data_IF_788662543695
#
_entry.id   IF_788662543695
#
_cell.length_a   1.000
_cell.length_b   1.000
_cell.length_c   1.000
_cell.angle_alpha   90.00
_cell.angle_beta   90.00
_cell.angle_gamma   90.00
#
_symmetry.space_group_name_H-M   'P 1'
#
loop_
_entity.id
_entity.type
_entity.pdbx_description
1 polymer ?
#
# COMPACT_ATOMS: atom_id res chain seq x y z
N UNK A 1 -2.68 13.03 61.57
CA UNK A 1 -3.16 14.30 59.76
C UNK A 1 -2.12 13.92 58.98
N UNK A 2 -2.47 13.68 57.64
CA UNK A 2 -1.53 13.31 56.48
C UNK A 2 -1.28 14.46 56.41
N UNK A 3 0.39 14.39 55.48
CA UNK A 3 0.48 13.44 54.13
C UNK A 3 2.32 13.26 53.85
N UNK A 4 2.42 12.54 53.45
CA UNK A 4 3.67 12.26 53.04
C UNK A 4 3.68 12.15 51.42
N UNK A 5 4.48 12.90 50.90
CA UNK A 5 4.08 13.06 49.05
C UNK A 5 4.95 12.11 48.56
N UNK A 6 4.68 10.96 48.21
CA UNK A 6 5.01 9.79 47.12
C UNK A 6 5.03 10.66 45.89
N UNK A 7 6.33 10.69 45.16
CA UNK A 7 6.84 11.37 44.19
C UNK A 7 7.11 10.03 43.70
N UNK A 8 6.09 9.45 42.56
CA UNK A 8 6.13 8.12 41.49
C UNK A 8 6.90 9.16 40.45
N UNK A 9 8.16 8.93 40.32
CA UNK A 9 8.57 9.14 38.91
C UNK A 9 8.34 7.78 37.92
N UNK A 10 7.59 7.86 36.90
CA UNK A 10 6.77 7.05 35.80
C UNK A 10 8.05 7.48 35.00
N UNK A 11 8.98 6.21 35.04
CA UNK A 11 10.39 6.23 34.02
C UNK A 11 9.30 5.46 32.82
N UNK A 12 8.80 6.56 31.69
CA UNK A 12 8.57 5.92 30.50
C UNK A 12 9.61 5.17 29.72
N UNK A 13 10.21 3.95 30.05
CA UNK A 13 10.72 3.70 28.70
C UNK A 13 10.51 3.00 27.62
N UNK A 14 10.22 4.58 26.42
CA UNK A 14 10.44 3.67 25.03
C UNK A 14 10.70 2.78 24.39
N UNK A 15 10.16 1.72 24.60
CA UNK A 15 10.27 0.42 23.44
C UNK A 15 11.29 0.48 22.68
N UNK A 16 12.27 0.79 22.44
CA UNK A 16 13.04 0.50 21.39
C UNK A 16 13.16 -1.01 21.15
N UNK A 17 11.32 -1.61 20.29
CA UNK A 17 11.90 -2.68 19.78
C UNK A 17 13.25 -2.79 19.00
N UNK A 18 14.32 -3.34 19.39
CA UNK A 18 15.03 -3.49 18.53
C UNK A 18 14.69 -4.82 17.93
N UNK A 19 14.58 -4.60 16.54
CA UNK A 19 14.28 -6.02 15.74
C UNK A 19 15.03 -7.54 16.53
N UNK A 20 15.34 -8.12 17.33
CA UNK A 20 16.18 -8.87 17.63
C UNK A 20 16.95 -9.57 16.16
N UNK A 21 18.12 -9.02 15.80
CA UNK A 21 18.40 -9.79 14.93
C UNK A 21 18.90 -10.83 14.79
N UNK A 22 17.83 -11.81 13.62
CA UNK A 22 17.50 -13.28 13.50
C UNK A 22 19.13 -13.89 13.48
N UNK A 23 19.62 -14.67 14.66
CA UNK A 23 21.03 -15.32 15.27
C UNK A 23 21.46 -15.86 13.59
N UNK A 24 22.38 -15.05 13.01
CA UNK A 24 23.22 -15.63 12.12
C UNK A 24 24.13 -16.50 11.60
N UNK A 25 23.97 -17.28 13.18
CA UNK A 25 24.87 -18.33 13.18
C UNK A 25 24.19 -19.83 14.10
N UNK A 26 25.01 -20.71 13.49
CA UNK A 26 24.48 -21.99 13.79
C UNK A 26 24.93 -23.14 14.81
N UNK A 27 24.60 -23.39 15.85
CA UNK A 27 25.00 -24.38 17.33
C UNK A 27 24.74 -25.86 16.42
N UNK A 28 26.28 -26.29 16.90
CA UNK A 28 26.92 -26.99 16.53
C UNK A 28 27.13 -28.30 17.97
N UNK A 29 26.65 -29.35 18.15
CA UNK A 29 26.95 -30.30 19.09
C UNK A 29 27.11 -31.64 18.69
N UNK A 30 28.81 -32.53 18.84
CA UNK A 30 29.45 -33.67 18.33
C UNK A 30 29.54 -34.20 20.11
N UNK A 31 29.82 -36.08 19.43
CA UNK A 31 30.72 -36.43 20.39
C UNK A 31 32.25 -36.90 19.60
N UNK A 32 32.80 -36.76 20.06
CA UNK A 32 34.09 -37.18 19.97
C UNK A 32 34.52 -38.84 20.30
N UNK A 33 35.08 -39.91 19.33
CA UNK A 33 35.66 -40.98 19.82
C UNK A 33 36.34 -41.63 19.23
N UNK A 34 37.17 -42.63 19.16
CA UNK A 34 38.11 -43.44 18.66
C UNK A 34 37.41 -44.35 17.86
N UNK A 35 38.74 -45.13 17.47
CA UNK A 35 38.06 -46.24 16.60
C UNK A 35 37.47 -47.35 17.10
N UNK A 36 37.93 -47.33 18.67
CA UNK A 36 37.65 -48.11 19.24
C UNK A 36 36.12 -48.00 20.23
N UNK A 37 35.36 -46.98 19.66
CA UNK A 37 34.40 -46.38 20.03
C UNK A 37 34.60 -45.14 21.72
N UNK A 38 35.43 -45.45 21.87
CA UNK A 38 35.92 -44.89 23.47
C UNK A 38 36.02 -43.51 23.43
N UNK A 39 35.40 -42.48 24.11
CA UNK A 39 35.59 -41.09 24.10
C UNK A 39 36.99 -40.50 24.06
N UNK A 40 36.86 -39.60 23.12
CA UNK A 40 38.25 -38.57 23.27
C UNK A 40 37.97 -37.62 24.74
N UNK A 41 38.19 -38.23 25.69
CA UNK A 41 38.12 -37.51 26.92
C UNK A 41 38.75 -35.97 26.81
N UNK A 42 38.72 -34.96 27.43
CA UNK A 42 39.40 -33.78 27.79
C UNK A 42 40.75 -33.67 26.81
N UNK A 43 40.63 -33.87 25.69
CA UNK A 43 41.18 -33.28 24.73
C UNK A 43 40.81 -32.24 23.53
N UNK A 44 41.96 -31.61 23.32
CA UNK A 44 41.72 -30.42 22.42
C UNK A 44 41.60 -31.13 20.79
N UNK A 45 40.70 -30.96 19.95
CA UNK A 45 40.49 -31.54 18.83
C UNK A 45 40.33 -30.47 18.20
N UNK A 46 41.02 -30.26 16.98
CA UNK A 46 40.09 -29.39 15.55
C UNK A 46 39.31 -29.94 15.18
N UNK A 47 38.02 -29.11 14.44
CA UNK A 47 36.89 -29.14 13.98
C UNK A 47 36.72 -28.31 12.76
N UNK A 48 36.80 -29.19 11.61
CA UNK A 48 36.46 -27.99 10.51
C UNK A 48 34.99 -28.61 10.12
N UNK A 49 33.83 -27.69 9.35
CA UNK A 49 32.77 -27.50 8.98
C UNK A 49 32.70 -27.11 7.94
N UNK A 50 31.87 -27.62 6.81
CA UNK A 50 31.70 -26.97 5.81
C UNK A 50 30.05 -26.87 4.76
N UNK A 51 29.92 -25.84 4.51
CA UNK A 51 28.55 -26.23 4.28
C UNK A 51 28.61 -26.64 2.72
N UNK A 52 27.71 -27.15 2.37
CA UNK A 52 27.44 -27.70 0.42
C UNK A 52 26.09 -27.63 -0.37
N UNK A 53 26.10 -27.33 -1.26
CA UNK A 53 25.19 -27.01 -1.82
C UNK A 53 24.43 -28.08 -2.48
N UNK A 54 25.33 -29.48 -2.54
CA UNK A 54 24.54 -31.11 -2.63
C UNK A 54 25.37 -32.13 -1.59
N UNK A 55 24.58 -33.17 -1.23
CA UNK A 55 25.21 -34.13 -0.21
C UNK A 55 26.53 -35.16 -1.18
N UNK A 56 26.80 -34.88 -2.37
CA UNK A 56 27.84 -35.37 -2.99
C UNK A 56 27.96 -34.90 -4.19
N UNK A 57 29.62 -34.67 -4.41
CA UNK A 57 29.91 -33.57 -5.44
C UNK A 57 29.46 -31.99 -5.81
N UNK A 58 28.83 -31.50 -4.73
CA UNK A 58 28.69 -30.22 -4.82
C UNK A 58 29.37 -29.13 -4.22
N UNK A 59 29.16 -28.06 -4.83
CA UNK A 59 29.99 -26.99 -4.29
C UNK A 59 30.27 -26.63 -2.78
N UNK A 60 31.73 -26.02 -2.02
CA UNK A 60 32.14 -26.07 -0.77
C UNK A 60 31.24 -24.50 -0.95
N UNK A 61 30.76 -23.69 -0.26
CA UNK A 61 29.76 -22.43 0.34
C UNK A 61 30.56 -21.66 1.34
N UNK A 62 31.09 -22.53 1.85
CA UNK A 62 31.37 -22.15 3.42
C UNK A 62 32.45 -23.02 4.22
N UNK A 63 33.43 -22.87 4.74
CA UNK A 63 34.84 -23.89 5.53
C UNK A 63 34.36 -22.81 6.66
N UNK A 64 34.32 -23.56 7.89
CA UNK A 64 34.89 -22.98 9.24
C UNK A 64 35.49 -23.79 10.04
N UNK A 65 37.22 -23.74 10.59
CA UNK A 65 37.69 -24.76 11.10
C UNK A 65 38.14 -24.07 12.78
N UNK A 66 37.94 -24.44 13.55
CA UNK A 66 37.83 -24.49 15.08
C UNK A 66 38.72 -25.47 16.14
N UNK A 67 39.47 -24.71 17.25
CA UNK A 67 39.67 -25.99 18.42
C UNK A 67 38.91 -26.12 19.10
N UNK A 68 38.12 -27.01 19.64
CA UNK A 68 37.67 -27.23 20.73
C UNK A 68 37.93 -28.34 21.75
N UNK A 69 37.81 -27.90 22.74
CA UNK A 69 38.08 -28.83 23.60
C UNK A 69 36.83 -29.94 23.85
N UNK A 70 37.28 -31.30 24.16
CA UNK A 70 36.13 -32.58 24.25
C UNK A 70 35.48 -32.01 25.83
N UNK A 71 34.30 -32.75 26.47
CA UNK A 71 34.46 -33.38 27.77
C UNK A 71 34.98 -34.37 28.44
N UNK A 72 34.88 -35.08 29.88
CA UNK A 72 35.28 -36.30 29.93
C UNK A 72 34.68 -38.10 29.21
N UNK A 73 32.91 -37.25 28.50
CA UNK A 73 32.36 -38.65 27.54
C UNK A 73 32.94 -37.82 26.23
N UNK A 74 33.96 -37.43 25.57
CA UNK A 74 33.75 -36.80 24.39
C UNK A 74 33.13 -35.12 23.98
N UNK A 75 31.89 -35.09 24.41
CA UNK A 75 31.00 -34.47 24.23
C UNK A 75 32.11 -32.54 24.15
N UNK A 76 31.41 -32.13 22.83
CA UNK A 76 32.00 -30.78 22.70
C UNK A 76 31.25 -29.69 22.26
N UNK A 77 31.11 -28.57 22.00
CA UNK A 77 30.47 -27.52 21.26
C UNK A 77 30.38 -26.85 20.90
N UNK A 78 29.95 -26.39 19.81
CA UNK A 78 30.47 -24.69 19.35
C UNK A 78 29.61 -23.92 18.46
N UNK A 79 29.84 -22.66 17.98
CA UNK A 79 28.71 -22.23 17.09
C UNK A 79 29.29 -21.63 15.58
N UNK A 80 28.75 -22.08 14.47
CA UNK A 80 28.99 -22.03 13.73
C UNK A 80 29.23 -20.48 13.13
N UNK A 81 29.86 -19.85 12.20
CA UNK A 81 29.73 -18.23 12.45
C UNK A 81 29.47 -17.41 13.28
N UNK A 82 30.19 -17.37 14.48
CA UNK A 82 29.98 -16.90 15.47
C UNK A 82 31.23 -15.55 15.96
N UNK A 83 31.94 -15.89 14.27
CA UNK A 83 33.21 -14.66 14.61
C UNK A 83 34.76 -15.50 14.90
N UNK A 84 34.94 -16.83 15.32
CA UNK A 84 35.68 -17.73 16.43
C UNK A 84 36.38 -18.05 14.68
N UNK A 85 37.56 -18.71 15.19
CA UNK A 85 37.89 -19.28 14.11
C UNK A 85 38.50 -19.24 12.61
N UNK A 86 39.01 -20.04 11.94
CA UNK A 86 39.86 -19.52 10.48
C UNK A 86 38.49 -20.06 9.83
N UNK A 87 38.17 -19.35 8.80
CA UNK A 87 37.42 -19.92 7.48
C UNK A 87 37.40 -19.26 6.16
N UNK A 88 36.70 -19.80 5.65
CA UNK A 88 36.73 -19.44 4.16
C UNK A 88 35.40 -19.81 3.67
N UNK A 89 35.14 -18.98 2.22
CA UNK A 89 33.98 -18.14 1.75
C UNK A 89 33.32 -17.04 2.49
N UNK A 90 32.19 -17.04 1.76
CA UNK A 90 31.00 -15.88 1.92
C UNK A 90 30.06 -16.49 2.76
N UNK A 91 29.50 -16.43 3.96
CA UNK A 91 28.35 -16.51 4.70
C UNK A 91 26.77 -16.11 4.08
N UNK A 92 27.18 -14.39 4.26
CA UNK A 92 26.41 -13.87 3.84
C UNK A 92 25.54 -14.15 2.62
N UNK A 93 26.73 -14.91 1.46
CA UNK A 93 26.31 -14.79 -0.01
C UNK A 93 25.27 -16.24 -0.14
N UNK A 94 25.68 -17.18 0.96
CA UNK A 94 24.32 -18.36 1.18
C UNK A 94 22.98 -18.43 0.59
N UNK A 95 22.97 -18.65 -0.89
CA UNK A 95 21.07 -18.46 -0.60
C UNK A 95 20.74 -19.30 0.23
N UNK A 96 20.06 -19.04 1.06
CA UNK A 96 19.48 -20.07 2.16
C UNK A 96 18.02 -20.94 1.71
N UNK A 97 17.70 -19.91 0.84
CA UNK A 97 16.42 -20.66 0.19
C UNK A 97 16.31 -20.75 -1.06
N UNK A 98 17.48 -21.33 -1.76
CA UNK A 98 17.75 -22.11 -3.21
C UNK A 98 18.22 -23.42 -2.73
N UNK A 99 16.91 -24.56 -2.35
CA UNK A 99 17.25 -25.91 -2.04
C UNK A 99 17.95 -26.71 -1.07
N UNK A 100 18.18 -27.32 -0.94
CA UNK A 100 18.73 -27.97 0.20
C UNK A 100 20.25 -27.73 0.79
N UNK A 101 21.13 -27.85 1.65
CA UNK A 101 22.28 -27.24 2.04
C UNK A 101 22.43 -28.47 3.26
N UNK A 102 23.79 -28.44 2.93
CA UNK A 102 24.58 -29.84 3.55
C UNK A 102 25.63 -29.50 5.09
N UNK A 103 25.85 -29.99 5.39
CA UNK A 103 26.91 -29.46 6.22
C UNK A 103 28.03 -30.71 6.67
N UNK A 104 29.37 -30.73 6.13
CA UNK A 104 29.76 -31.92 6.17
C UNK A 104 30.95 -31.28 7.60
N UNK A 105 31.34 -32.88 7.75
CA UNK A 105 31.80 -32.62 9.54
C UNK A 105 33.33 -33.83 9.04
N UNK A 106 34.72 -32.63 9.81
CA UNK A 106 36.40 -33.27 9.64
C UNK A 106 36.36 -32.69 11.13
N UNK A 107 37.17 -33.68 11.27
CA UNK A 107 37.71 -33.62 12.85
C UNK A 107 39.92 -34.09 12.85
N UNK A 108 40.80 -33.53 13.23
CA UNK A 108 41.90 -33.47 13.47
C UNK A 108 41.51 -33.89 15.02
N UNK A 109 41.73 -35.13 15.44
CA UNK A 109 42.15 -35.85 17.05
C UNK A 109 43.17 -34.91 17.24
N UNK A 110 44.39 -34.80 16.94
CA UNK A 110 45.89 -34.23 17.29
C UNK A 110 45.61 -33.09 17.52
N UNK A 111 44.46 -32.14 16.81
CA UNK A 111 44.66 -31.06 17.00
C UNK A 111 45.67 -30.14 15.70
N UNK A 112 45.78 -30.53 14.40
CA UNK A 112 46.56 -30.06 13.70
C UNK A 112 45.80 -29.80 12.37
N UNK A 113 46.51 -30.19 10.99
CA UNK A 113 45.99 -30.04 10.06
C UNK A 113 45.60 -31.51 9.12
N UNK A 114 45.59 -32.60 9.77
CA UNK A 114 45.10 -33.85 9.00
C UNK A 114 43.70 -34.52 9.39
N UNK A 115 42.79 -34.10 8.76
CA UNK A 115 41.48 -34.20 8.97
C UNK A 115 40.63 -35.41 8.40
N UNK A 116 40.39 -36.37 9.59
CA UNK A 116 39.30 -37.34 9.11
C UNK A 116 37.70 -36.85 8.94
N UNK A 117 36.97 -37.31 8.15
CA UNK A 117 35.91 -37.35 7.65
C UNK A 117 34.71 -38.05 8.33
N UNK A 118 33.70 -37.42 8.92
CA UNK A 118 32.94 -38.25 9.79
C UNK A 118 31.31 -38.05 8.78
N UNK A 119 31.41 -37.53 7.82
CA UNK A 119 30.17 -37.37 6.95
C UNK A 119 29.78 -36.01 6.55
N UNK A 120 28.47 -36.65 6.11
CA UNK A 120 28.01 -35.19 5.61
C UNK A 120 26.30 -35.10 5.33
N UNK A 121 25.56 -34.07 6.11
CA UNK A 121 23.78 -34.47 6.49
C UNK A 121 23.41 -33.81 6.16
N UNK A 122 22.27 -33.32 5.75
CA UNK A 122 21.56 -32.03 5.54
C UNK A 122 21.21 -31.59 6.56
N UNK A 123 21.03 -30.09 6.66
CA UNK A 123 20.25 -28.53 7.07
C UNK A 123 19.14 -28.45 7.48
N UNK A 124 18.20 -29.04 8.18
CA UNK A 124 16.68 -28.89 8.56
C UNK A 124 16.55 -27.93 8.93
N UNK A 125 15.33 -27.40 8.32
CA UNK A 125 14.77 -26.20 9.33
C UNK A 125 14.30 -26.05 10.93
N UNK A 126 15.12 -24.93 11.55
CA UNK A 126 15.22 -25.18 13.06
C UNK A 126 13.17 -24.59 13.30
N UNK A 127 13.06 -24.70 14.54
CA UNK A 127 11.93 -24.01 14.73
C UNK A 127 11.23 -21.82 14.35
N UNK A 128 12.35 -21.26 14.79
CA UNK A 128 12.61 -20.20 14.42
C UNK A 128 12.42 -19.90 12.73
N UNK A 129 12.85 -20.27 12.08
CA UNK A 129 13.58 -20.57 10.47
C UNK A 129 12.23 -20.80 10.02
N UNK A 130 11.22 -21.95 10.46
CA UNK A 130 9.96 -22.35 10.17
C UNK A 130 8.73 -21.16 10.17
N UNK A 131 8.90 -20.05 10.47
CA UNK A 131 7.91 -18.93 10.56
C UNK A 131 8.72 -17.49 9.91
N UNK A 132 9.93 -17.99 9.55
CA UNK A 132 10.53 -16.57 8.46
C UNK A 132 10.03 -17.26 7.09
N UNK A 133 9.74 -18.55 6.95
CA UNK A 133 9.14 -18.63 5.68
C UNK A 133 8.07 -18.21 5.06
N UNK A 134 7.04 -18.09 5.82
CA UNK A 134 6.19 -17.13 5.81
C UNK A 134 5.98 -15.51 5.24
N UNK A 135 7.43 -15.32 5.50
CA UNK A 135 7.40 -13.68 5.28
C UNK A 135 8.07 -13.27 3.68
N UNK A 136 8.84 -14.33 3.40
CA UNK A 136 8.98 -14.52 1.88
C UNK A 136 8.35 -14.59 0.73
N UNK A 137 7.07 -15.13 1.09
CA UNK A 137 6.20 -15.07 -0.18
C UNK A 137 4.88 -14.35 0.25
N UNK A 138 4.96 -13.11 0.36
CA UNK A 138 3.68 -12.71 0.82
C UNK A 138 2.93 -12.07 -0.12
N UNK A 139 1.82 -13.02 -0.48
CA UNK A 139 1.28 -13.08 -1.64
C UNK A 139 -0.40 -11.74 -1.09
N UNK A 140 -0.64 -11.10 -2.41
CA UNK A 140 -1.73 -10.54 -2.01
C UNK A 140 -2.88 -11.05 -1.02
N UNK A 141 -3.04 -12.23 -1.58
CA UNK A 141 -3.71 -13.27 -1.25
C UNK A 141 -3.79 -13.66 0.12
N UNK A 142 -3.12 -13.21 0.57
CA UNK A 142 -1.85 -14.01 2.31
C UNK A 142 -2.68 -12.19 2.98
N UNK A 143 -2.27 -11.54 2.98
CA UNK A 143 -2.80 -10.53 3.40
C UNK A 143 -4.09 -10.37 4.53
N UNK A 144 -4.06 -10.35 5.27
CA UNK A 144 -5.32 -10.26 6.04
C UNK A 144 -5.98 -9.01 6.50
N UNK A 145 -5.25 -7.76 6.68
CA UNK A 145 -5.61 -6.80 6.47
C UNK A 145 -6.20 -6.31 4.72
N UNK A 146 -6.33 -6.70 3.93
CA UNK A 146 -6.55 -6.56 2.14
C UNK A 146 -7.53 -7.15 2.45
N UNK A 147 -9.45 -6.71 1.77
CA UNK A 147 -10.39 -7.39 1.37
C UNK A 147 -10.00 -7.26 0.21
N UNK A 148 -9.89 -8.85 -0.11
CA UNK A 148 -9.54 -9.16 -1.75
C UNK A 148 -10.96 -9.42 -2.39
N UNK A 149 -11.84 -9.60 -1.89
CA UNK A 149 -12.97 -10.37 -2.66
C UNK A 149 -13.36 -9.45 -3.53
N UNK A 150 -13.09 -7.96 -3.49
CA UNK A 150 -13.71 -7.39 -4.82
C UNK A 150 -12.57 -6.56 -5.69
N UNK A 151 -11.37 -7.17 -5.62
CA UNK A 151 -10.27 -6.17 -6.72
C UNK A 151 -10.05 -6.66 -7.62
N UNK A 152 -10.15 -5.65 -8.37
CA UNK A 152 -9.19 -5.81 -9.93
C UNK A 152 -8.32 -4.84 -10.46
N UNK A 153 -7.85 -5.63 -11.06
CA UNK A 153 -6.08 -4.97 -11.75
C UNK A 153 -6.59 -3.53 -12.12
N UNK A 154 -5.73 -2.75 -11.43
CA UNK A 154 -5.88 -0.84 -11.58
C UNK A 154 -6.70 -0.55 -10.73
N UNK A 155 -7.52 -1.33 -9.59
CA UNK A 155 -8.25 -0.52 -8.04
C UNK A 155 -6.94 0.53 -7.65
N UNK A 156 -7.46 1.43 -6.89
CA UNK A 156 -7.20 1.85 -5.78
C UNK A 156 -7.13 1.22 -4.16
N UNK A 157 -6.21 1.06 -3.21
CA UNK A 157 -6.56 0.86 -1.89
C UNK A 157 -6.47 1.92 -0.59
N UNK A 158 -7.87 2.27 -0.37
CA UNK A 158 -7.76 2.94 0.81
C UNK A 158 -7.38 2.40 2.38
N UNK A 159 -7.08 2.86 2.95
CA UNK A 159 -7.40 2.74 4.63
C UNK A 159 -8.51 3.40 5.16
N UNK A 160 -9.05 1.79 5.78
CA UNK A 160 -10.53 2.33 5.92
C UNK A 160 -10.08 2.37 8.16
N UNK A 161 -9.09 2.62 8.58
CA UNK A 161 -8.89 2.32 9.98
C UNK A 161 -8.41 0.86 10.73
N UNK A 162 -9.70 -0.20 9.34
CA UNK A 162 -9.15 -1.62 10.52
C UNK A 162 -8.63 -2.41 9.19
N UNK A 163 -8.64 -1.15 7.99
CA UNK A 163 -7.85 -2.85 6.87
C UNK A 163 -8.13 -1.63 5.73
N UNK A 164 -7.04 -2.15 4.38
CA UNK A 164 -7.33 -2.11 3.37
C UNK A 164 -8.46 -2.36 2.51
N UNK A 165 -9.33 -1.30 1.97
CA UNK A 165 -10.66 -1.74 1.05
C UNK A 165 -10.46 -1.44 -0.41
N UNK A 166 -10.84 -1.82 -1.21
CA UNK A 166 -10.68 -0.94 -2.68
C UNK A 166 -11.78 0.42 -2.77
N UNK A 167 -11.18 0.95 -3.12
CA UNK A 167 -11.31 2.94 -3.24
C UNK A 167 -11.93 2.80 -4.65
N UNK A 168 -13.22 3.44 -5.14
CA UNK A 168 -13.93 2.84 -5.86
C UNK A 168 -13.08 4.71 -6.86
N UNK A 169 -13.02 3.59 -8.54
CA UNK A 169 -12.36 4.41 -9.58
C UNK A 169 -12.79 5.59 -10.15
N UNK A 170 -11.76 6.41 -9.66
CA UNK A 170 -12.21 7.98 -10.05
C UNK A 170 -11.86 8.02 -12.20
N UNK A 171 -13.12 8.12 -11.98
CA UNK A 171 -14.30 8.20 -13.44
C UNK A 171 -14.31 9.30 -13.62
N UNK A 172 -13.79 10.10 -14.86
CA UNK A 172 -14.06 11.15 -15.15
C UNK A 172 -15.04 11.12 -16.69
N UNK A 173 -16.17 11.92 -16.65
CA UNK A 173 -16.66 11.97 -17.58
C UNK A 173 -16.75 13.98 -18.79
N UNK A 174 -16.76 13.54 -19.95
CA UNK A 174 -16.64 14.75 -20.66
C UNK A 174 -18.00 15.35 -21.11
N UNK A 175 -18.29 16.56 -21.14
CA UNK A 175 -19.71 16.88 -22.33
C UNK A 175 -19.58 18.05 -22.61
N UNK A 176 -19.73 17.78 -24.14
CA UNK A 176 -19.73 19.59 -24.50
C UNK A 176 -21.17 19.71 -25.96
N UNK A 177 -21.37 20.59 -26.43
CA UNK A 177 -22.72 20.46 -27.06
C UNK A 177 -23.02 21.82 -27.57
N UNK A 178 -24.20 22.12 -28.13
CA UNK A 178 -25.03 23.91 -28.34
C UNK A 178 -25.93 23.70 -26.85
N UNK A 179 -25.79 25.12 -26.90
CA UNK A 179 -26.47 25.87 -25.46
C UNK A 179 -28.17 26.35 -26.32
N UNK A 180 -29.33 25.18 -25.81
CA UNK A 180 -30.07 26.42 -26.15
C UNK A 180 -30.55 27.64 -25.81
N UNK A 181 -31.16 28.11 -26.08
CA UNK A 181 -31.83 29.80 -25.76
C UNK A 181 -33.00 29.16 -24.32
N UNK A 182 -32.13 29.76 -22.96
CA UNK A 182 -32.80 29.62 -21.82
C UNK A 182 -33.78 30.76 -21.89
N UNK A 183 -34.82 30.78 -21.11
CA UNK A 183 -36.14 31.57 -21.09
C UNK A 183 -35.37 32.17 -19.90
N UNK A 184 -36.08 33.60 -19.79
CA UNK A 184 -36.10 34.87 -18.88
C UNK A 184 -37.28 34.04 -17.75
N UNK A 185 -37.20 35.26 -16.66
CA UNK A 185 -38.08 35.14 -15.62
C UNK A 185 -37.73 33.68 -15.15
N UNK A 186 -37.46 33.17 -14.82
CA UNK A 186 -36.90 31.87 -14.43
C UNK A 186 -36.17 31.54 -12.72
N UNK A 187 -37.16 31.18 -11.88
CA UNK A 187 -36.60 31.41 -10.47
C UNK A 187 -35.70 29.77 -10.37
N UNK A 188 -35.83 28.84 -11.32
CA UNK A 188 -34.86 27.59 -10.93
C UNK A 188 -33.93 27.33 -11.83
N UNK A 189 -32.35 26.88 -11.46
CA UNK A 189 -31.36 26.12 -12.37
C UNK A 189 -31.96 25.57 -13.49
N UNK A 190 -31.35 25.74 -14.68
CA UNK A 190 -31.41 25.27 -16.07
C UNK A 190 -29.92 24.55 -16.30
N UNK A 191 -29.94 23.45 -17.32
CA UNK A 191 -28.61 22.89 -17.49
C UNK A 191 -28.58 24.08 -18.95
N UNK A 192 -26.89 24.62 -18.85
CA UNK A 192 -26.56 25.53 -20.01
C UNK A 192 -26.27 24.18 -21.17
N UNK A 193 -26.67 23.34 -21.81
CA UNK A 193 -26.30 22.68 -23.01
C UNK A 193 -26.61 21.18 -22.08
N UNK A 194 -25.69 20.32 -23.02
CA UNK A 194 -25.37 18.97 -22.28
C UNK A 194 -25.07 19.05 -21.06
N UNK A 195 -24.85 17.70 -20.34
CA UNK A 195 -24.29 17.37 -18.91
C UNK A 195 -24.47 15.83 -18.64
N UNK A 196 -23.32 15.86 -18.41
CA UNK A 196 -22.83 14.23 -17.95
C UNK A 196 -23.69 13.26 -17.27
N UNK A 197 -24.32 12.51 -17.41
CA UNK A 197 -24.34 11.27 -16.89
C UNK A 197 -23.60 10.27 -16.06
N UNK A 198 -23.47 10.30 -14.39
CA UNK A 198 -22.58 9.27 -14.05
C UNK A 198 -23.33 8.95 -12.72
N UNK A 199 -22.86 7.71 -11.99
CA UNK A 199 -23.38 7.12 -10.77
C UNK A 199 -22.83 7.23 -9.57
N UNK A 200 -22.93 7.38 -8.38
CA UNK A 200 -22.43 7.89 -6.91
C UNK A 200 -22.99 6.63 -6.55
N UNK A 201 -22.13 5.83 -6.18
CA UNK A 201 -22.10 4.36 -5.27
C UNK A 201 -21.95 4.91 -3.88
N UNK A 202 -21.65 5.69 -3.31
CA UNK A 202 -21.11 5.66 -1.92
C UNK A 202 -21.35 7.10 -1.60
N UNK A 203 -21.81 7.45 -0.58
CA UNK A 203 -21.83 8.84 0.24
C UNK A 203 -20.66 9.82 0.08
N UNK A 204 -19.51 9.17 0.51
CA UNK A 204 -18.25 9.12 0.39
C UNK A 204 -17.63 9.80 -0.55
N UNK A 205 -18.09 9.44 -1.77
CA UNK A 205 -17.77 9.86 -3.14
C UNK A 205 -18.24 11.84 -3.28
N UNK A 206 -16.90 12.19 -4.46
CA UNK A 206 -17.16 13.72 -4.61
C UNK A 206 -17.21 13.91 -5.33
N UNK A 207 -18.57 14.67 -6.43
CA UNK A 207 -17.96 14.93 -7.61
C UNK A 207 -17.34 16.25 -7.97
N UNK A 208 -16.65 16.26 -8.76
CA UNK A 208 -15.81 17.23 -9.08
C UNK A 208 -15.78 17.81 -10.62
N UNK A 209 -16.00 19.01 -10.87
CA UNK A 209 -15.72 19.47 -11.87
C UNK A 209 -15.15 20.65 -12.47
N UNK A 210 -15.46 21.24 -14.09
CA UNK A 210 -15.49 22.23 -14.36
C UNK A 210 -16.14 22.49 -16.13
N UNK A 211 -16.89 23.76 -16.04
CA UNK A 211 -17.01 23.61 -17.56
C UNK A 211 -16.92 25.21 -17.84
N UNK A 212 -17.14 25.60 -19.14
CA UNK A 212 -17.02 26.95 -20.05
C UNK A 212 -17.87 26.83 -20.72
N UNK A 213 -18.61 27.96 -20.92
CA UNK A 213 -20.17 28.11 -21.58
C UNK A 213 -19.83 29.96 -22.44
N UNK A 214 -19.83 30.22 -23.73
CA UNK A 214 -20.11 31.54 -24.10
C UNK A 214 -21.28 31.79 -24.20
N UNK A 215 -22.28 32.64 -23.23
CA UNK A 215 -23.37 33.35 -23.29
C UNK A 215 -23.46 34.58 -23.18
N UNK A 216 -24.81 35.06 -23.83
CA UNK A 216 -25.41 36.14 -24.00
C UNK A 216 -26.81 36.44 -23.91
N UNK A 217 -27.27 37.68 -23.99
CA UNK A 217 -28.33 37.95 -23.53
C UNK A 217 -28.78 38.13 -25.26
N UNK A 218 -30.44 37.79 -25.97
CA UNK A 218 -30.87 38.30 -26.79
C UNK A 218 -30.44 39.66 -27.26
N UNK A 219 -30.10 40.11 -28.39
CA UNK A 219 -29.90 41.42 -28.99
C UNK A 219 -30.78 42.87 -28.51
N UNK A 220 -30.74 43.76 -28.03
CA UNK A 220 -30.72 44.81 -27.20
C UNK A 220 -31.32 44.54 -26.20
N UNK A 221 -31.10 43.34 -25.32
CA UNK A 221 -31.34 43.46 -23.93
C UNK A 221 -30.59 44.02 -22.89
N UNK A 222 -31.29 44.77 -21.88
CA UNK A 222 -30.58 45.35 -20.81
C UNK A 222 -29.38 44.58 -20.45
N UNK A 223 -28.53 45.00 -19.67
CA UNK A 223 -27.73 44.19 -18.55
C UNK A 223 -28.25 43.61 -17.79
N UNK A 224 -27.95 42.19 -17.65
CA UNK A 224 -28.57 42.10 -16.22
C UNK A 224 -27.71 40.95 -15.68
N UNK A 225 -27.87 40.20 -14.19
CA UNK A 225 -27.30 39.26 -13.22
C UNK A 225 -27.96 37.75 -13.47
N UNK A 226 -27.28 37.34 -13.62
CA UNK A 226 -28.00 35.47 -13.83
C UNK A 226 -27.00 34.95 -12.87
N UNK A 227 -27.12 33.97 -12.58
CA UNK A 227 -26.35 32.65 -11.44
C UNK A 227 -25.76 31.78 -12.59
N UNK A 228 -24.54 31.94 -12.39
CA UNK A 228 -24.23 30.66 -13.03
C UNK A 228 -22.70 29.79 -12.46
N UNK A 229 -22.99 28.14 -12.10
CA UNK A 229 -22.16 27.30 -11.57
C UNK A 229 -22.15 25.52 -12.15
N UNK A 230 -21.49 25.19 -11.49
CA UNK A 230 -22.06 23.72 -11.59
C UNK A 230 -22.65 23.33 -10.58
N UNK A 231 -23.82 22.18 -11.48
CA UNK A 231 -25.10 21.90 -10.81
C UNK A 231 -25.43 20.73 -10.93
N UNK A 232 -26.46 19.59 -10.32
CA UNK A 232 -26.44 18.53 -10.51
C UNK A 232 -27.86 18.25 -10.28
N UNK A 233 -28.32 17.00 -11.26
CA UNK A 233 -29.70 16.71 -10.91
C UNK A 233 -29.71 15.21 -10.39
N UNK A 234 -30.43 14.58 -9.40
CA UNK A 234 -30.92 13.18 -9.61
C UNK A 234 -31.88 12.86 -10.34
N UNK A 235 -31.51 11.61 -11.09
CA UNK A 235 -32.63 10.92 -12.51
C UNK A 235 -33.17 10.28 -12.09
N UNK A 236 -32.28 9.12 -11.26
CA UNK A 236 -33.13 7.89 -10.94
C UNK A 236 -34.74 7.83 -10.40
N UNK A 237 -34.77 9.30 -9.70
CA UNK A 237 -35.73 9.87 -9.00
C UNK A 237 -36.73 10.88 -9.83
N UNK A 238 -38.02 10.59 -10.23
CA UNK A 238 -38.78 11.09 -11.08
C UNK A 238 -38.68 12.73 -10.61
N UNK A 239 -38.63 13.85 -10.99
CA UNK A 239 -38.90 15.36 -10.09
C UNK A 239 -38.18 16.00 -9.66
N UNK A 240 -36.70 15.60 -9.10
CA UNK A 240 -35.92 16.23 -8.89
C UNK A 240 -35.45 17.32 -9.37
N UNK A 241 -35.34 18.47 -8.14
CA UNK A 241 -34.83 19.70 -8.67
C UNK A 241 -33.44 19.64 -9.22
N UNK A 242 -32.81 20.50 -10.09
CA UNK A 242 -31.31 20.97 -10.47
C UNK A 242 -30.91 21.34 -9.30
N UNK A 243 -29.55 21.69 -8.73
CA UNK A 243 -28.90 21.86 -7.80
C UNK A 243 -27.99 22.30 -7.82
N UNK A 244 -27.53 23.65 -7.38
CA UNK A 244 -26.21 24.09 -7.62
C UNK A 244 -25.12 23.05 -6.73
N UNK A 245 -23.71 23.04 -6.78
CA UNK A 245 -22.84 22.64 -6.09
C UNK A 245 -22.55 23.41 -4.67
N UNK A 246 -22.85 24.68 -4.73
CA UNK A 246 -22.81 25.18 -3.19
C UNK A 246 -24.06 25.45 -2.75
N UNK A 247 -25.35 24.77 -3.10
CA UNK A 247 -26.17 24.50 -2.23
C UNK A 247 -27.24 25.82 -3.00
N UNK A 248 -27.68 26.51 -1.52
CA UNK A 248 -28.69 27.60 -1.40
C UNK A 248 -27.15 28.94 -1.81
N UNK A 249 -25.87 28.40 -1.91
CA UNK A 249 -24.92 29.87 -2.20
C UNK A 249 -24.69 29.92 -3.77
N UNK A 250 -23.99 31.30 -4.44
CA UNK A 250 -24.55 31.41 -5.76
C UNK A 250 -23.27 32.39 -6.02
N UNK A 251 -22.69 32.14 -7.44
CA UNK A 251 -22.23 32.87 -7.91
C UNK A 251 -22.47 33.70 -8.89
N UNK A 252 -23.22 35.23 -8.87
CA UNK A 252 -23.00 36.17 -10.01
C UNK A 252 -22.38 36.40 -10.89
N UNK A 253 -22.97 36.44 -12.39
CA UNK A 253 -22.33 37.11 -13.36
C UNK A 253 -23.20 37.76 -14.20
N UNK A 254 -22.59 38.96 -14.49
CA UNK A 254 -23.36 40.20 -15.47
C UNK A 254 -23.41 39.61 -16.68
N UNK A 255 -24.43 39.74 -17.39
CA UNK A 255 -24.81 39.24 -18.73
C UNK A 255 -25.15 40.62 -19.25
N UNK A 256 -24.76 40.20 -20.55
CA UNK A 256 -24.98 41.46 -21.95
C UNK A 256 -25.52 41.23 -22.88
N UNK A 257 -26.10 41.93 -24.27
CA UNK A 257 -26.61 41.35 -25.27
C UNK A 257 -25.46 40.38 -25.77
N UNK A 258 -24.13 40.93 -26.12
CA UNK A 258 -22.83 40.38 -26.48
C UNK A 258 -22.32 39.15 -25.66
N UNK A 259 -22.65 37.79 -26.57
CA UNK A 259 -21.56 36.63 -26.00
C UNK A 259 -20.19 36.97 -25.62
N UNK A 260 -20.63 36.65 -23.84
CA UNK A 260 -18.85 36.29 -23.20
C UNK A 260 -18.47 35.04 -22.59
N UNK A 261 -17.75 34.65 -22.40
CA UNK A 261 -17.18 33.26 -22.12
C UNK A 261 -17.50 33.09 -20.30
N UNK A 262 -18.12 32.62 -19.65
CA UNK A 262 -18.35 31.94 -18.56
C UNK A 262 -17.72 30.62 -18.08
N UNK A 263 -16.79 30.70 -16.80
CA UNK A 263 -16.18 29.41 -16.36
C UNK A 263 -17.13 29.35 -15.35
N UNK A 264 -17.22 27.97 -14.90
CA UNK A 264 -17.62 27.62 -13.60
C UNK A 264 -16.98 26.13 -12.89
N UNK A 265 -16.60 26.03 -11.96
CA UNK A 265 -15.49 25.20 -11.71
C UNK A 265 -16.46 24.66 -9.60
N UNK A 266 -16.14 23.88 -9.24
CA UNK A 266 -16.79 23.46 -8.14
C UNK A 266 -16.14 21.92 -7.61
N UNK A 267 -17.09 21.41 -6.44
CA UNK A 267 -17.46 20.12 -6.10
C UNK A 267 -18.21 20.31 -5.24
N UNK A 268 -18.71 19.14 -4.82
CA UNK A 268 -19.98 18.30 -3.70
C UNK A 268 -19.42 17.00 -4.11
N UNK A 269 -20.06 16.89 -2.25
CA UNK A 269 -19.98 15.33 -1.24
C UNK A 269 -21.00 15.47 -0.64
N UNK A 270 -21.19 14.25 -0.27
CA UNK A 270 -22.63 13.51 0.46
C UNK A 270 -23.90 13.32 -0.25
N UNK A 271 -23.68 13.23 -1.48
CA UNK A 271 -24.50 12.67 -2.19
C UNK A 271 -25.31 11.06 -2.32
N UNK A 272 -26.42 11.16 -2.04
CA UNK A 272 -27.05 9.37 -1.96
C UNK A 272 -26.71 8.75 -3.05
N UNK A 273 -26.37 7.54 -2.84
CA UNK A 273 -26.78 6.91 -4.17
C UNK A 273 -27.71 6.90 -5.23
N UNK A 274 -26.94 6.73 -6.35
CA UNK A 274 -28.15 7.48 -6.85
C UNK A 274 -27.37 7.81 -8.35
N UNK A 275 -28.03 7.97 -9.96
CA UNK A 275 -27.66 8.36 -11.22
C UNK A 275 -28.28 10.04 -11.05
N UNK A 276 -27.19 10.49 -11.78
CA UNK A 276 -27.39 11.91 -11.73
C UNK A 276 -26.75 12.32 -12.86
N UNK A 277 -26.99 13.71 -12.86
CA UNK A 277 -26.79 14.48 -14.33
C UNK A 277 -26.17 15.44 -13.86
N UNK A 278 -24.81 16.32 -14.83
CA UNK A 278 -23.98 16.72 -13.61
C UNK A 278 -23.93 17.70 -15.20
N UNK A 279 -23.61 19.24 -14.46
CA UNK A 279 -23.08 19.99 -15.92
C UNK A 279 -22.86 21.41 -15.23
N UNK A 280 -22.87 22.27 -16.28
CA UNK A 280 -23.24 24.08 -16.22
C UNK A 280 -24.59 24.33 -15.98
N UNK A 281 -24.78 24.49 -15.07
CA UNK A 281 -26.14 25.33 -14.72
C UNK A 281 -26.06 27.15 -14.66
N UNK A 282 -27.26 27.38 -15.15
CA UNK A 282 -27.62 28.54 -15.23
C UNK A 282 -29.09 28.96 -14.53
N UNK A 283 -28.65 30.19 -13.50
CA UNK A 283 -30.32 30.83 -13.35
C UNK A 283 -30.34 32.17 -13.53
N UNK A 284 -31.41 32.23 -15.00
CA UNK A 284 -31.80 33.66 -15.46
C UNK A 284 -33.47 34.19 -14.67
N UNK A 285 -33.02 34.90 -13.69
CA UNK A 285 -34.53 35.80 -13.44
C UNK A 285 -34.38 37.22 -13.87
N UNK A 286 -33.61 37.29 -14.79
CA UNK A 286 -33.88 38.50 -15.68
C UNK A 286 -34.99 38.41 -17.17
N UNK A 287 -35.52 39.31 -17.23
CA UNK A 287 -37.04 38.88 -18.07
C UNK A 287 -36.13 39.02 -19.59
N UNK A 288 -34.86 38.99 -19.48
CA UNK A 288 -34.25 38.91 -21.32
C UNK A 288 -33.86 37.46 -21.30
N UNK A 289 -34.18 37.03 -22.42
CA UNK A 289 -33.83 35.26 -23.20
C UNK A 289 -32.31 35.22 -23.17
N UNK A 290 -31.58 34.13 -22.65
CA UNK A 290 -30.05 33.69 -23.15
C UNK A 290 -30.19 33.03 -24.02
N UNK A 291 -29.96 33.76 -25.56
CA UNK A 291 -30.02 33.31 -26.69
C UNK A 291 -28.53 33.37 -27.32
N UNK A 292 -28.10 34.23 -27.29
CA UNK A 292 -27.02 34.60 -28.16
C UNK A 292 -25.38 33.71 -27.47
N UNK A 293 -25.79 32.47 -27.86
CA UNK A 293 -24.96 31.33 -27.05
C UNK A 293 -24.46 30.37 -28.00
N UNK A 294 -23.41 29.76 -27.57
CA UNK A 294 -22.27 28.58 -28.45
C UNK A 294 -22.55 27.61 -28.04
N UNK A 295 -21.08 26.48 -27.87
CA UNK A 295 -21.14 25.26 -27.23
C UNK A 295 -20.48 25.72 -25.65
N UNK A 296 -21.16 25.01 -25.04
CA UNK A 296 -20.63 24.56 -23.39
C UNK A 296 -19.78 23.12 -23.96
N UNK A 297 -18.22 23.36 -23.63
CA UNK A 297 -17.74 22.45 -23.22
C UNK A 297 -17.27 21.76 -21.28
N UNK A 298 -16.83 20.48 -21.03
CA UNK A 298 -16.76 20.35 -19.78
C UNK A 298 -16.23 18.94 -19.61
N UNK A 299 -16.17 19.08 -17.98
CA UNK A 299 -15.09 17.49 -17.21
C UNK A 299 -16.21 18.06 -16.37
N UNK A 300 -16.39 16.41 -15.97
CA UNK A 300 -16.93 16.17 -14.26
C UNK A 300 -16.08 14.73 -13.46
N UNK A 301 -15.50 14.33 -13.20
CA UNK A 301 -14.87 13.44 -11.88
C UNK A 301 -15.86 12.90 -10.67
N UNK A 302 -15.89 11.86 -10.73
CA UNK A 302 -16.65 10.75 -9.29
C UNK A 302 -15.33 10.46 -8.60
N UNK A 303 -15.05 10.39 -7.66
CA UNK A 303 -14.34 9.55 -6.91
C UNK A 303 -14.74 9.35 -5.30
#
# INVERSE_FOLDING_TARGET
MYRLLFFICLSVTAGNALAQGVPQSLPYQGIARNAAGQPLANTSITVRLSIRDALSGGNTLYTETKSVATSGSGLYSLVIHDGSGAFSGDWNSINWAAGARFLKTEIDPANGSSFLDFGTVQLQSVPYALTAGKAVDQKLSELKDVSTSALLPGDRLEWSGSGWKNAAKSQTYSFAGPIPSLSGNNSVYVFAGPAATLAVTSSDQVIKGGAVAPLGFQTGASPATVRIGMGYQRIDISGQPIVNFVGSNYATHRLIAERRTYSAFGSVTGLAPGTYKVGMVVLNGAPAVVSDNDYVNGWVTVE
#
